data_IF_068003414886
#
_entry.id   IF_068003414886
#
_cell.length_a   1.000
_cell.length_b   1.000
_cell.length_c   1.000
_cell.angle_alpha   90.00
_cell.angle_beta   90.00
_cell.angle_gamma   90.00
#
_symmetry.space_group_name_H-M   'P 1'
#
loop_
_entity.id
_entity.type
_entity.pdbx_description
1 polymer ?
#
# COMPACT_ATOMS: atom_id res chain seq x y z
N UNK A 1 -8.90 -6.68 1.93
CA UNK A 1 -9.29 -6.59 3.25
C UNK A 1 -7.80 -5.69 3.88
N UNK A 2 -7.67 -4.85 4.89
CA UNK A 2 -6.67 -4.44 5.17
C UNK A 2 -6.60 -4.55 6.89
N UNK A 3 -5.36 -4.84 7.49
CA UNK A 3 -5.23 -4.86 9.12
C UNK A 3 -4.39 -3.65 8.62
N UNK A 4 -3.93 -2.78 9.44
CA UNK A 4 -2.82 -2.76 9.97
C UNK A 4 -2.31 -2.29 11.68
N UNK A 5 -1.45 -1.73 11.94
CA UNK A 5 -1.14 -1.86 13.98
C UNK A 5 0.53 -1.36 13.63
N UNK A 6 0.71 -0.68 14.88
CA UNK A 6 1.71 0.66 15.19
C UNK A 6 1.20 1.83 14.13
N UNK A 7 2.73 2.70 13.72
CA UNK A 7 2.43 2.93 12.95
C UNK A 7 2.44 3.14 11.29
N UNK A 8 1.89 3.32 10.66
CA UNK A 8 1.27 3.15 9.27
C UNK A 8 0.83 4.11 8.29
N UNK A 9 1.64 4.90 7.41
CA UNK A 9 1.01 5.49 6.92
C UNK A 9 0.23 5.67 5.12
N UNK A 10 -0.40 6.15 4.77
CA UNK A 10 -1.18 6.61 4.05
C UNK A 10 -0.41 7.53 2.74
N UNK A 11 -0.14 7.83 1.75
CA UNK A 11 -0.04 9.17 0.91
C UNK A 11 -0.72 8.54 -0.21
N UNK A 12 -2.16 9.34 -0.37
CA UNK A 12 -2.92 9.56 -1.83
C UNK A 12 -2.19 9.50 -2.99
N UNK A 13 -2.31 9.11 -4.04
CA UNK A 13 -1.30 9.49 -5.66
C UNK A 13 -1.50 11.39 -5.48
N UNK A 14 -2.73 12.01 -4.89
CA UNK A 14 -2.67 13.33 -4.71
C UNK A 14 -2.01 14.28 -4.42
N UNK A 15 -1.38 13.54 -3.02
CA UNK A 15 -0.62 13.83 -1.66
C UNK A 15 0.66 13.54 -2.25
N UNK A 16 1.48 15.12 -1.25
CA UNK A 16 2.82 14.90 -1.61
C UNK A 16 3.82 14.08 -0.41
N UNK A 17 2.80 14.11 0.43
CA UNK A 17 3.46 13.28 1.75
C UNK A 17 2.55 12.31 2.16
N UNK A 18 2.94 11.49 3.36
CA UNK A 18 2.17 10.65 4.01
C UNK A 18 1.38 11.27 5.55
N UNK A 19 0.51 11.69 4.86
CA UNK A 19 -0.39 12.35 5.72
C UNK A 19 -1.60 11.76 6.46
N UNK A 20 -2.12 10.65 5.83
CA UNK A 20 -3.21 9.80 5.99
C UNK A 20 -2.71 8.42 7.27
N UNK A 21 -3.28 8.50 8.50
CA UNK A 21 -2.92 7.33 8.99
C UNK A 21 -3.78 5.79 8.46
N UNK A 22 -3.19 4.54 7.73
CA UNK A 22 -4.24 3.82 7.31
C UNK A 22 -4.53 2.56 8.44
N UNK A 23 -5.78 2.73 8.47
CA UNK A 23 -6.76 2.52 8.93
C UNK A 23 -7.46 1.10 8.41
N UNK A 24 -8.05 -0.24 9.15
CA UNK A 24 -8.57 -0.79 8.70
C UNK A 24 -9.96 -0.64 7.82
N UNK A 25 -10.23 -1.91 7.29
CA UNK A 25 -11.20 -1.24 6.19
C UNK A 25 -11.05 -0.20 5.02
N UNK A 26 -9.47 0.64 5.23
CA UNK A 26 -9.53 1.56 4.40
C UNK A 26 -9.88 0.78 2.75
N UNK A 27 -9.79 1.66 1.95
CA UNK A 27 -9.20 1.43 0.20
C UNK A 27 -8.05 1.96 0.09
N UNK A 28 -7.25 0.97 -0.98
CA UNK A 28 -5.63 1.36 -1.54
C UNK A 28 -6.18 1.83 -2.87
N UNK A 29 -5.67 2.50 -3.41
CA UNK A 29 -6.12 2.35 -5.32
C UNK A 29 -4.51 2.70 -6.14
N UNK A 30 -4.47 2.21 -7.03
CA UNK A 30 -3.25 2.59 -7.89
C UNK A 30 -2.33 3.94 -7.91
N UNK A 31 -1.36 4.24 -7.62
CA UNK A 31 -0.48 5.63 -7.25
C UNK A 31 -0.44 5.81 -5.72
N UNK A 32 -1.16 5.03 -4.76
CA UNK A 32 -1.20 5.00 -3.59
C UNK A 32 -0.12 4.59 -2.73
N UNK A 33 0.42 4.99 -2.16
CA UNK A 33 2.01 4.58 -0.59
C UNK A 33 1.77 4.41 0.60
N UNK A 34 2.17 3.35 0.52
CA UNK A 34 2.46 3.11 2.19
C UNK A 34 3.61 3.10 2.85
N UNK A 35 4.13 3.55 3.58
CA UNK A 35 4.85 3.31 5.07
C UNK A 35 4.54 2.92 6.21
N UNK A 36 5.58 2.15 6.11
CA UNK A 36 5.40 1.21 7.78
C UNK A 36 6.50 2.11 8.46
N UNK A 37 6.71 2.74 9.85
CA UNK A 37 7.31 2.93 10.43
C UNK A 37 8.31 2.06 11.42
N UNK A 38 8.94 2.22 12.38
CA UNK A 38 9.84 1.05 13.52
C UNK A 38 8.78 0.35 13.45
N UNK A 39 7.70 0.62 14.25
CA UNK A 39 7.22 -0.54 14.92
C UNK A 39 5.36 -1.00 13.99
N UNK A 40 5.75 -0.36 12.86
CA UNK A 40 4.43 -0.55 11.80
C UNK A 40 4.07 -1.59 11.20
N UNK A 41 2.98 -2.30 11.56
CA UNK A 41 2.53 -3.59 10.19
C UNK A 41 1.47 -3.01 9.49
N UNK A 42 1.39 -3.55 8.55
CA UNK A 42 0.23 -3.87 7.64
C UNK A 42 0.08 -5.12 6.86
N UNK A 43 -1.24 -5.45 6.83
CA UNK A 43 -1.38 -6.54 6.05
C UNK A 43 -2.60 -6.50 4.61
N UNK A 44 -2.65 -6.59 3.84
CA UNK A 44 -3.13 -6.38 2.74
C UNK A 44 -3.71 -7.81 2.11
N UNK A 45 -5.28 -8.23 1.80
CA UNK A 45 -5.79 -9.50 1.33
C UNK A 45 -6.17 -8.43 -0.33
N UNK A 46 -6.00 -9.17 -1.31
CA UNK A 46 -6.59 -8.58 -2.78
C UNK A 46 -7.95 -9.42 -2.59
N UNK A 47 -8.96 -8.86 -2.90
CA UNK A 47 -10.20 -9.86 -3.25
C UNK A 47 -10.29 -10.36 -3.94
N UNK A 48 -10.06 -9.67 -5.25
CA UNK A 48 -10.16 -10.60 -6.87
C UNK A 48 -9.00 -12.10 -6.24
N UNK A 49 -7.63 -12.11 -6.50
CA UNK A 49 -6.93 -13.04 -6.06
C UNK A 49 -6.76 -13.97 -4.73
N UNK A 50 -7.09 -13.23 -3.62
CA UNK A 50 -6.51 -13.31 -2.42
C UNK A 50 -5.80 -13.27 -2.46
N UNK A 51 -4.73 -12.51 -2.91
CA UNK A 51 -3.20 -12.42 -2.71
C UNK A 51 -2.80 -11.54 -1.66
N UNK A 52 -1.36 -12.20 -0.98
CA UNK A 52 -1.23 -11.97 0.67
C UNK A 52 -0.01 -10.49 0.28
N UNK A 53 -0.28 -8.93 0.53
CA UNK A 53 1.06 -8.68 1.21
C UNK A 53 1.39 -8.23 2.65
N UNK A 54 2.44 -8.19 2.68
CA UNK A 54 2.98 -7.71 4.17
C UNK A 54 3.83 -6.65 3.66
N UNK A 55 3.44 -5.85 4.96
CA UNK A 55 4.53 -4.62 4.70
C UNK A 55 5.24 -4.68 6.50
N UNK A 56 6.27 -4.26 6.14
CA UNK A 56 7.24 -4.77 7.43
C UNK A 56 7.82 -3.76 8.02
N UNK A 57 7.97 -3.29 8.87
CA UNK A 57 8.46 -2.58 9.92
C UNK A 57 9.77 -1.42 8.70
N UNK A 58 9.78 -0.22 8.86
CA UNK A 58 10.64 0.20 8.08
C UNK A 58 10.87 0.21 6.69
N UNK A 59 9.92 -0.18 6.15
CA UNK A 59 9.36 -0.49 5.04
C UNK A 59 8.47 0.45 3.65
N UNK A 60 8.66 0.89 2.73
CA UNK A 60 7.83 1.82 1.84
C UNK A 60 7.14 1.47 0.79
N UNK A 61 6.08 1.51 -0.10
CA UNK A 61 6.19 0.75 -1.06
C UNK A 61 5.27 1.70 -1.73
N UNK A 62 4.70 1.68 -2.89
CA UNK A 62 4.08 2.59 -3.61
C UNK A 62 3.18 1.50 -4.77
N UNK A 63 1.73 1.34 -4.57
CA UNK A 63 1.19 0.90 -5.67
C UNK A 63 1.18 0.93 -6.91
N UNK A 64 1.50 0.47 -7.96
CA UNK A 64 2.16 0.78 -9.34
C UNK A 64 0.95 -0.73 -10.41
N UNK A 65 0.05 0.52 -10.94
CA UNK A 65 -0.51 -0.29 -12.51
C UNK A 65 0.33 -0.16 -13.25
N UNK A 66 0.87 -1.40 -13.51
CA UNK A 66 1.88 -1.53 -15.22
C UNK A 66 1.25 -1.96 -15.77
N UNK A 67 0.86 -1.44 -17.08
CA UNK A 67 0.17 -1.84 -18.37
C UNK A 67 1.46 -2.32 -18.68
N UNK A 68 1.40 -3.99 -18.85
CA UNK A 68 2.64 -4.56 -19.65
C UNK A 68 2.27 -4.31 -21.36
N UNK A 69 3.48 -3.44 -21.47
CA UNK A 69 3.33 -3.04 -23.24
C UNK A 69 4.47 -3.56 -23.40
N UNK A 70 4.67 -4.82 -23.48
CA UNK A 70 5.40 -5.52 -24.51
C UNK A 70 5.33 -5.43 -26.03
N UNK A 71 6.46 -4.11 -26.45
CA UNK A 71 6.47 -3.83 -27.75
C UNK A 71 7.18 -5.44 -28.27
N UNK A 72 6.70 -6.08 -28.71
CA UNK A 72 7.66 -6.65 -29.83
C UNK A 72 8.45 -6.08 -30.81
N UNK A 73 9.52 -5.68 -30.98
CA UNK A 73 10.34 -5.38 -31.97
C UNK A 73 10.92 -6.76 -32.52
#
# INVERSE_FOLDING_TARGET
>A
MLKSRGEVLLKRQAEADFITSLQPAMNVFNGDAIRAGEDGFASLIFLDDKTLLKVKAGSQFQFVESANTRLLD
#
